data_IF_467842737607
#
_entry.id   IF_467842737607
#
_cell.length_a   1.000
_cell.length_b   1.000
_cell.length_c   1.000
_cell.angle_alpha   90.00
_cell.angle_beta   90.00
_cell.angle_gamma   90.00
#
_symmetry.space_group_name_H-M   'P 1'
#
loop_
_entity.id
_entity.type
_entity.pdbx_description
1 polymer ?
#
# COMPACT_ATOMS: atom_id res chain seq x y z
N UNK A 1 51.18 -15.06 -0.03
CA UNK A 1 50.26 -14.61 -1.69
C UNK A 1 49.07 -14.50 -1.16
N UNK A 2 48.51 -13.78 0.03
CA UNK A 2 46.63 -14.14 -0.47
C UNK A 2 46.34 -13.01 -1.78
N UNK A 3 45.52 -13.76 -2.47
CA UNK A 3 44.19 -13.25 -3.10
C UNK A 3 43.26 -13.21 -2.78
N UNK A 4 42.78 -11.62 -2.78
CA UNK A 4 41.70 -11.39 -2.56
C UNK A 4 40.64 -11.72 -3.21
N UNK A 5 39.65 -12.03 -2.80
CA UNK A 5 38.43 -12.42 -3.38
C UNK A 5 37.49 -10.86 -3.44
N UNK A 6 37.07 -10.11 -4.00
CA UNK A 6 36.54 -9.05 -4.06
C UNK A 6 34.74 -9.51 -3.97
N UNK A 7 34.32 -9.39 -3.05
CA UNK A 7 32.25 -9.44 -3.08
C UNK A 7 31.90 -8.46 -3.59
N UNK A 8 31.64 -8.23 -4.75
CA UNK A 8 30.67 -7.52 -5.18
C UNK A 8 29.02 -7.65 -4.77
N UNK A 9 28.80 -7.01 -3.98
CA UNK A 9 26.87 -7.01 -3.52
C UNK A 9 26.30 -7.13 -4.64
N UNK A 10 25.35 -8.04 -4.81
CA UNK A 10 24.76 -8.19 -6.02
C UNK A 10 23.63 -7.41 -5.68
N UNK A 11 23.41 -6.06 -5.88
CA UNK A 11 21.90 -5.52 -5.72
C UNK A 11 20.91 -5.68 -6.40
N UNK A 12 20.07 -6.62 -6.10
CA UNK A 12 18.91 -6.59 -6.37
C UNK A 12 17.63 -5.17 -6.38
N UNK A 13 17.79 -4.72 -7.21
CA UNK A 13 17.15 -3.75 -7.57
C UNK A 13 15.65 -4.47 -8.03
N UNK A 14 14.69 -4.93 -7.66
CA UNK A 14 13.14 -5.43 -8.38
C UNK A 14 12.53 -3.77 -9.30
N UNK A 15 13.62 -3.85 -10.12
CA UNK A 15 12.41 -3.28 -11.63
C UNK A 15 11.74 -4.27 -11.86
N UNK A 16 10.30 -3.43 -11.93
CA UNK A 16 8.93 -4.60 -12.44
C UNK A 16 8.85 -4.49 -14.41
N UNK A 17 9.83 -4.45 -14.34
CA UNK A 17 9.57 -4.47 -15.96
C UNK A 17 9.12 -5.81 -16.76
N UNK A 18 8.03 -4.97 -17.15
CA UNK A 18 6.98 -6.00 -17.64
C UNK A 18 7.35 -6.18 -19.10
N UNK A 19 7.54 -7.74 -19.76
CA UNK A 19 8.28 -8.17 -20.62
C UNK A 19 7.35 -8.25 -21.78
N UNK A 20 7.21 -7.28 -22.78
CA UNK A 20 6.78 -7.07 -24.18
C UNK A 20 6.83 -8.85 -24.22
N UNK A 21 5.50 -9.40 -24.73
CA UNK A 21 5.24 -10.44 -25.73
C UNK A 21 3.86 -11.11 -25.51
N UNK A 22 3.02 -10.65 -26.09
CA UNK A 22 1.93 -11.07 -26.12
C UNK A 22 0.80 -10.65 -24.89
N UNK A 23 0.34 -9.71 -25.01
CA UNK A 23 -0.50 -8.63 -24.25
C UNK A 23 -1.41 -7.85 -24.66
N UNK A 24 -2.65 -8.34 -25.86
CA UNK A 24 -3.68 -7.76 -26.26
C UNK A 24 -4.55 -7.02 -24.93
N UNK A 25 -4.44 -5.97 -24.32
CA UNK A 25 -5.38 -5.03 -23.40
C UNK A 25 -4.94 -4.10 -23.52
N UNK A 26 -5.82 -3.18 -23.81
CA UNK A 26 -5.63 -1.46 -23.66
C UNK A 26 -4.20 -0.94 -23.37
N UNK A 27 -3.29 -0.30 -24.24
CA UNK A 27 -3.04 1.08 -23.79
C UNK A 27 -4.10 2.26 -23.95
N UNK A 28 -4.26 2.92 -22.71
CA UNK A 28 -4.23 4.33 -22.46
C UNK A 28 -3.31 5.01 -23.11
N UNK A 29 -3.32 5.59 -24.17
CA UNK A 29 -2.18 6.52 -24.73
C UNK A 29 -2.43 7.61 -24.32
N UNK A 30 -1.73 7.89 -22.97
CA UNK A 30 -1.13 9.38 -22.53
C UNK A 30 0.06 9.51 -23.45
N UNK A 31 -0.31 10.61 -24.38
CA UNK A 31 0.87 11.61 -24.83
C UNK A 31 0.90 12.66 -24.26
N UNK A 32 2.38 13.07 -23.84
CA UNK A 32 3.09 14.37 -22.98
C UNK A 32 3.43 14.17 -21.69
N UNK A 33 4.51 13.49 -21.31
CA UNK A 33 6.05 13.99 -21.63
C UNK A 33 7.58 13.08 -21.29
N UNK A 34 8.01 12.87 -22.06
CA UNK A 34 8.96 12.15 -21.95
C UNK A 34 9.62 12.27 -20.66
N UNK A 35 9.65 12.80 -19.53
CA UNK A 35 10.34 13.06 -18.03
C UNK A 35 9.53 12.02 -17.47
N UNK A 36 9.94 10.79 -17.00
CA UNK A 36 9.68 10.09 -16.19
C UNK A 36 9.50 11.08 -14.33
N UNK A 37 8.37 11.36 -13.47
CA UNK A 37 8.47 11.73 -12.04
C UNK A 37 9.97 12.22 -11.71
N UNK A 38 10.24 13.33 -11.33
CA UNK A 38 11.58 13.24 -10.54
C UNK A 38 11.70 13.51 -9.55
N UNK A 39 11.83 12.88 -7.76
CA UNK A 39 11.73 12.60 -6.70
C UNK A 39 12.89 14.25 -6.89
N UNK A 40 12.09 15.04 -6.50
CA UNK A 40 13.27 16.29 -5.61
C UNK A 40 13.28 16.03 -4.36
N UNK A 41 14.83 16.27 -4.34
CA UNK A 41 15.02 16.52 -2.59
C UNK A 41 14.22 16.45 -1.56
N UNK A 42 13.87 15.62 -0.75
CA UNK A 42 13.37 15.92 0.35
C UNK A 42 12.01 14.88 0.23
N UNK A 43 12.47 13.48 0.10
CA UNK A 43 11.26 12.36 0.58
C UNK A 43 11.04 12.02 1.39
N UNK A 44 10.99 12.66 2.43
CA UNK A 44 11.15 12.29 3.78
C UNK A 44 11.46 11.04 4.29
N UNK A 45 10.83 10.29 4.63
CA UNK A 45 10.95 8.50 4.81
C UNK A 45 11.74 7.99 4.18
N UNK A 46 11.68 8.26 2.94
CA UNK A 46 12.62 7.55 2.12
C UNK A 46 13.93 8.15 1.74
N UNK A 47 14.10 9.25 2.77
CA UNK A 47 15.47 9.73 2.49
C UNK A 47 16.72 8.83 3.40
N UNK A 48 16.27 7.82 4.17
CA UNK A 48 16.97 6.99 4.76
C UNK A 48 17.12 5.81 3.78
N UNK A 49 17.17 5.55 2.65
CA UNK A 49 16.93 4.59 1.73
C UNK A 49 18.04 5.38 0.70
N UNK A 50 19.28 3.90 0.00
CA UNK A 50 20.07 4.16 -0.93
C UNK A 50 18.84 4.44 -1.67
N UNK A 51 19.69 5.63 -2.17
CA UNK A 51 18.44 5.88 -3.87
C UNK A 51 19.72 6.08 -4.99
N UNK A 52 19.41 5.54 -5.41
CA UNK A 52 20.40 5.96 -7.15
C UNK A 52 20.38 7.07 -7.56
N UNK A 53 21.25 8.02 -7.81
CA UNK A 53 21.34 9.19 -8.19
C UNK A 53 21.08 9.47 -9.74
N UNK A 54 20.85 8.86 -10.58
CA UNK A 54 19.36 9.09 -11.57
C UNK A 54 18.48 8.72 -11.24
N UNK A 55 17.72 8.45 -10.21
CA UNK A 55 16.51 8.61 -9.73
C UNK A 55 15.86 10.09 -8.95
N UNK A 56 17.16 10.51 -8.51
CA UNK A 56 17.33 12.07 -7.81
C UNK A 56 17.03 13.22 -8.98
N UNK A 57 17.63 12.66 -10.32
CA UNK A 57 18.13 13.65 -11.46
C UNK A 57 16.95 13.74 -12.38
N UNK A 58 17.18 12.70 -13.21
CA UNK A 58 16.60 11.83 -14.19
C UNK A 58 14.86 11.64 -14.04
N UNK A 59 14.66 10.78 -13.17
CA UNK A 59 13.92 9.74 -12.62
C UNK A 59 13.89 8.33 -13.01
N UNK A 60 12.55 7.74 -12.95
CA UNK A 60 12.49 6.87 -13.57
C UNK A 60 11.70 6.24 -15.17
N UNK A 61 12.16 6.38 -16.32
CA UNK A 61 11.21 6.08 -16.86
C UNK A 61 10.20 5.03 -17.41
N UNK A 62 9.00 5.33 -17.29
CA UNK A 62 7.95 4.11 -17.65
C UNK A 62 7.41 3.51 -16.20
N UNK A 63 7.74 3.76 -14.89
CA UNK A 63 7.53 3.49 -13.95
C UNK A 63 6.12 4.08 -13.76
N UNK A 64 5.27 3.33 -12.99
CA UNK A 64 4.21 4.13 -12.65
C UNK A 64 4.10 4.14 -10.89
N UNK A 65 5.22 3.46 -10.22
CA UNK A 65 5.52 3.74 -9.13
C UNK A 65 6.80 3.13 -8.41
N UNK A 66 7.31 3.68 -7.76
CA UNK A 66 8.76 3.37 -7.21
C UNK A 66 9.21 2.66 -5.93
N UNK A 67 9.19 1.63 -5.44
CA UNK A 67 9.42 0.83 -4.11
C UNK A 67 10.96 0.92 -4.01
N UNK A 68 11.40 1.95 -2.87
CA UNK A 68 12.45 1.68 -1.98
C UNK A 68 12.55 0.70 -0.84
N UNK A 69 12.71 -0.39 -1.31
CA UNK A 69 13.27 -1.56 0.03
C UNK A 69 14.17 -1.85 0.96
N UNK A 70 14.21 -2.16 1.82
CA UNK A 70 15.29 -2.14 2.64
C UNK A 70 15.01 -3.06 3.66
N UNK A 71 16.07 -4.04 4.21
CA UNK A 71 15.78 -5.09 5.57
C UNK A 71 17.06 -4.81 6.43
N UNK A 72 16.33 -2.89 7.27
CA UNK A 72 16.96 -2.31 8.18
C UNK A 72 16.14 -3.46 9.53
N UNK A 73 17.20 -3.47 10.77
CA UNK A 73 16.53 -4.02 12.14
C UNK A 73 15.80 -3.10 12.39
N UNK A 74 14.17 -3.51 13.16
CA UNK A 74 14.03 -2.70 13.53
C UNK A 74 13.59 -3.60 14.99
N UNK A 75 13.23 -2.68 15.92
CA UNK A 75 12.79 -2.84 17.18
C UNK A 75 10.97 -2.69 16.83
N UNK A 76 10.55 -2.20 16.11
CA UNK A 76 8.70 -2.57 15.72
C UNK A 76 8.54 -3.61 15.33
N UNK A 77 7.47 -3.15 14.17
CA UNK A 77 6.77 -3.79 13.30
C UNK A 77 7.79 -4.87 12.84
N UNK A 78 7.29 -6.32 11.96
CA UNK A 78 7.82 -7.48 11.11
C UNK A 78 8.53 -6.40 10.18
N UNK A 79 7.21 -5.57 8.99
CA UNK A 79 7.62 -5.08 8.18
C UNK A 79 7.01 -3.55 8.23
N UNK A 80 6.99 -2.74 7.59
CA UNK A 80 6.46 -1.54 7.47
C UNK A 80 6.28 -1.17 6.14
N UNK A 81 5.99 -0.01 5.85
CA UNK A 81 5.45 0.82 4.42
C UNK A 81 4.67 1.91 4.31
N UNK A 82 5.48 2.74 3.76
CA UNK A 82 4.92 4.25 3.71
C UNK A 82 5.00 5.14 2.25
N UNK A 83 3.99 5.81 2.07
CA UNK A 83 3.80 6.71 0.52
C UNK A 83 5.31 8.04 1.25
N UNK A 84 5.67 8.24 0.19
CA UNK A 84 7.20 9.03 0.56
C UNK A 84 6.97 10.05 -0.12
N UNK A 85 6.11 9.74 -1.91
CA UNK A 85 6.33 11.20 -2.84
C UNK A 85 4.50 10.65 -3.04
N UNK A 86 3.42 11.97 -3.42
CA UNK A 86 2.43 11.60 -4.16
C UNK A 86 3.07 12.53 -5.66
N UNK A 87 1.80 12.49 -6.41
CA UNK A 87 1.92 12.78 -7.61
C UNK A 87 0.80 14.06 -7.51
N UNK A 88 0.28 14.84 -8.20
CA UNK A 88 -0.50 15.97 -8.18
C UNK A 88 -1.90 15.71 -8.00
N UNK A 89 -2.43 14.67 -8.96
CA UNK A 89 -3.70 13.54 -8.41
C UNK A 89 -4.09 12.75 -6.91
N UNK A 90 -2.52 12.89 -5.98
CA UNK A 90 -2.21 12.52 -4.82
C UNK A 90 -2.33 11.16 -4.93
N UNK A 91 -1.99 10.53 -6.21
CA UNK A 91 -1.34 8.65 -6.09
C UNK A 91 -0.41 8.55 -5.64
N UNK A 92 -0.07 7.94 -5.06
CA UNK A 92 1.47 7.67 -4.56
C UNK A 92 2.06 7.08 -5.61
N UNK A 93 3.02 7.56 -5.37
CA UNK A 93 4.54 6.90 -6.86
C UNK A 93 5.93 6.80 -6.36
N UNK A 94 5.85 7.14 -5.04
CA UNK A 94 7.29 6.50 -4.65
C UNK A 94 6.86 6.40 -3.25
N UNK A 95 7.52 5.10 -2.22
CA UNK A 95 6.99 4.70 -1.21
C UNK A 95 8.54 3.84 -0.87
N UNK A 96 8.73 4.04 0.90
CA UNK A 96 9.72 3.05 1.34
C UNK A 96 8.86 2.11 1.99
N UNK A 97 9.47 0.78 1.87
CA UNK A 97 9.27 -0.50 2.74
C UNK A 97 10.52 -0.72 3.41
N UNK A 98 10.00 -1.19 4.57
CA UNK A 98 11.19 -2.31 5.12
C UNK A 98 10.46 -3.95 5.61
N UNK A 99 11.16 -4.56 5.58
CA UNK A 99 11.04 -5.94 6.16
C UNK A 99 12.44 -6.11 7.35
N UNK A 100 11.66 -6.49 8.42
CA UNK A 100 13.13 -6.73 9.86
C UNK A 100 13.38 -7.64 9.57
N UNK A 101 15.03 -8.07 9.43
CA UNK A 101 15.90 -9.31 8.38
C UNK A 101 15.29 -10.72 9.61
N UNK A 102 14.78 -10.43 11.16
CA UNK A 102 15.02 -11.35 11.87
C UNK A 102 13.38 -12.08 11.88
N UNK A 103 12.65 -11.48 11.03
CA UNK A 103 11.40 -12.27 10.99
C UNK A 103 11.06 -12.88 8.97
N UNK A 104 12.10 -12.39 8.20
CA UNK A 104 11.86 -12.65 7.10
C UNK A 104 11.86 -14.49 7.14
N UNK A 105 10.88 -15.03 7.03
CA UNK A 105 10.62 -16.47 6.48
C UNK A 105 10.36 -16.63 4.97
N UNK A 106 11.05 -18.01 4.64
CA UNK A 106 9.95 -18.41 3.12
C UNK A 106 8.80 -19.16 3.59
N UNK A 107 7.55 -17.95 4.55
CA UNK A 107 6.64 -18.62 4.57
C UNK A 107 5.62 -17.64 4.18
N UNK A 108 4.38 -18.17 3.80
CA UNK A 108 2.59 -17.61 3.00
C UNK A 108 2.64 -16.82 4.19
N UNK A 109 2.62 -16.62 5.35
CA UNK A 109 2.60 -15.71 6.10
C UNK A 109 3.50 -14.25 6.08
N UNK A 110 4.86 -14.25 5.50
CA UNK A 110 5.60 -13.41 4.98
C UNK A 110 5.49 -12.33 3.33
N UNK A 111 4.93 -13.52 3.18
CA UNK A 111 4.32 -12.67 1.58
C UNK A 111 3.12 -12.26 1.52
N UNK A 112 2.19 -12.63 2.49
CA UNK A 112 0.79 -11.45 3.09
C UNK A 112 1.15 -10.61 3.76
N UNK A 113 2.25 -10.48 4.60
CA UNK A 113 2.85 -9.30 5.62
C UNK A 113 3.16 -8.38 4.65
N UNK A 114 4.07 -9.12 3.38
CA UNK A 114 4.72 -7.94 2.13
C UNK A 114 3.41 -7.24 1.40
N UNK A 115 2.56 -7.94 1.11
CA UNK A 115 1.16 -7.97 0.66
C UNK A 115 0.71 -6.20 1.26
N UNK A 116 0.20 -6.64 2.24
CA UNK A 116 0.13 -5.96 3.67
C UNK A 116 0.44 -4.39 3.80
N UNK A 117 2.06 -4.62 3.66
CA UNK A 117 2.76 -2.85 3.69
C UNK A 117 2.64 -2.41 2.38
N UNK A 118 2.70 -3.72 1.23
CA UNK A 118 2.28 -2.75 -0.43
C UNK A 118 0.83 -1.98 0.40
N UNK A 119 0.01 -2.17 0.28
CA UNK A 119 -1.60 -1.71 0.74
C UNK A 119 -1.31 -0.41 1.34
N UNK A 120 -0.25 -0.12 2.31
CA UNK A 120 -0.04 1.01 3.00
C UNK A 120 0.90 1.53 1.94
N UNK A 121 1.91 1.28 1.02
CA UNK A 121 2.62 1.71 0.20
C UNK A 121 1.64 2.50 -0.92
N UNK A 122 0.70 1.53 -1.33
CA UNK A 122 -0.65 2.16 -2.09
C UNK A 122 -1.39 3.22 -1.68
N UNK A 123 -1.57 3.70 -0.75
CA UNK A 123 -2.21 4.67 0.67
C UNK A 123 -3.18 4.38 0.77
N UNK A 124 -3.61 2.74 1.52
CA UNK A 124 -4.78 2.64 2.27
C UNK A 124 -3.91 2.75 3.81
N UNK A 125 -4.35 3.83 4.15
CA UNK A 125 -3.83 4.86 5.27
C UNK A 125 -4.38 5.71 5.80
N UNK A 126 -4.59 6.57 6.99
CA UNK A 126 -5.39 7.40 7.76
C UNK A 126 -5.05 8.52 6.91
N UNK A 127 -4.05 8.76 6.55
CA UNK A 127 -3.37 10.43 5.74
C UNK A 127 -3.91 10.37 4.72
N UNK A 128 -4.11 8.98 3.65
CA UNK A 128 -4.54 8.90 2.59
C UNK A 128 -5.97 9.07 2.31
N UNK A 129 -6.87 8.17 3.36
CA UNK A 129 -7.63 8.37 3.59
C UNK A 129 -8.62 9.19 3.65
N UNK A 130 -8.15 10.52 4.58
CA UNK A 130 -8.34 11.30 4.15
C UNK A 130 -8.34 12.40 3.31
N UNK A 131 -7.48 12.49 2.78
CA UNK A 131 -6.85 13.21 1.85
C UNK A 131 -8.04 13.41 0.16
N UNK A 132 -8.48 11.50 0.27
CA UNK A 132 -9.39 11.34 -0.75
C UNK A 132 -10.68 11.34 -0.15
N UNK A 133 -10.84 11.62 1.27
CA UNK A 133 -12.18 12.00 1.69
C UNK A 133 -13.04 11.14 1.71
N UNK A 134 -12.60 10.05 2.04
CA UNK A 134 -13.58 8.34 2.25
C UNK A 134 -13.45 8.11 3.78
N UNK A 135 -13.41 8.20 4.55
CA UNK A 135 -13.41 8.33 6.02
C UNK A 135 -14.75 9.05 6.47
N UNK A 136 -15.86 8.92 7.10
CA UNK A 136 -16.78 9.66 7.91
C UNK A 136 -16.95 8.60 9.55
N UNK A 137 -17.76 9.58 9.95
CA UNK A 137 -17.98 9.21 11.38
C UNK A 137 -19.73 8.95 11.50
N UNK A 138 -19.83 7.44 12.04
CA UNK A 138 -20.96 7.28 12.19
C UNK A 138 -21.63 7.26 13.81
N UNK A 139 -21.91 7.81 14.20
CA UNK A 139 -22.72 7.61 15.79
C UNK A 139 -23.52 6.45 16.26
N UNK A 140 -23.33 6.51 17.33
CA UNK A 140 -24.35 5.14 18.37
C UNK A 140 -23.78 4.29 17.72
N UNK A 141 -22.62 3.43 17.24
CA UNK A 141 -22.51 1.89 16.99
C UNK A 141 -22.16 1.29 17.62
N UNK A 142 -22.98 0.54 18.62
CA UNK A 142 -22.74 -0.40 19.56
C UNK A 142 -22.57 0.90 20.78
N UNK A 143 -23.03 1.34 21.12
CA UNK A 143 -22.91 2.26 22.21
C UNK A 143 -21.61 3.27 22.56
N UNK A 144 -20.86 2.90 21.31
CA UNK A 144 -20.24 3.91 21.01
C UNK A 144 -20.09 5.39 20.51
N UNK A 145 -19.30 6.76 20.90
CA UNK A 145 -20.08 7.96 20.46
C UNK A 145 -20.28 8.14 19.03
N UNK A 146 -18.83 7.65 18.36
CA UNK A 146 -18.72 7.76 17.40
C UNK A 146 -17.76 6.56 16.76
N UNK A 147 -18.03 6.20 15.12
CA UNK A 147 -16.84 5.12 14.70
C UNK A 147 -16.40 5.45 13.37
N UNK A 148 -15.40 5.44 12.85
CA UNK A 148 -14.66 6.01 11.99
C UNK A 148 -14.99 4.56 10.91
N UNK A 149 -15.77 4.90 9.51
CA UNK A 149 -15.81 3.96 8.88
C UNK A 149 -15.54 4.57 7.45
N UNK A 150 -14.87 3.47 6.86
CA UNK A 150 -14.66 3.78 5.19
C UNK A 150 -16.10 3.99 4.29
N UNK A 151 -16.34 4.91 3.50
CA UNK A 151 -17.91 5.36 3.39
C UNK A 151 -18.10 5.51 1.77
N UNK A 152 -16.94 5.21 1.40
CA UNK A 152 -17.17 5.52 -0.25
C UNK A 152 -18.18 4.51 -1.38
N UNK A 153 -18.67 5.03 -2.50
CA UNK A 153 -19.18 4.21 -3.00
C UNK A 153 -19.14 3.03 -2.88
N UNK A 154 -18.15 2.90 -3.76
CA UNK A 154 -17.71 0.99 -4.20
C UNK A 154 -17.46 0.10 -2.45
N UNK A 155 -16.82 1.03 -1.43
CA UNK A 155 -16.27 -0.21 -0.25
C UNK A 155 -17.59 0.13 -0.12
N UNK A 156 -18.47 1.19 0.23
CA UNK A 156 -20.00 0.49 1.10
C UNK A 156 -20.89 -0.28 0.05
N UNK A 157 -21.07 0.04 -1.45
CA UNK A 157 -21.75 -1.41 -1.66
C UNK A 157 -20.80 -2.70 -1.52
N UNK A 158 -19.88 -3.05 -1.58
CA UNK A 158 -19.32 -4.22 -1.58
C UNK A 158 -19.43 -4.68 0.23
N UNK A 159 -19.42 -3.65 0.82
CA UNK A 159 -19.59 -4.09 2.24
C UNK A 159 -21.02 -4.50 2.68
N UNK A 160 -21.69 -3.70 1.98
CA UNK A 160 -23.77 -4.15 2.10
C UNK A 160 -23.57 -5.65 1.86
N UNK A 161 -22.77 -6.16 0.65
CA UNK A 161 -23.21 -7.05 -0.45
C UNK A 161 -22.26 -8.18 0.77
N UNK A 162 -21.13 -7.89 1.34
CA UNK A 162 -20.54 -8.80 1.93
C UNK A 162 -21.49 -9.28 3.08
N UNK A 163 -21.73 -8.31 3.64
CA UNK A 163 -22.54 -8.38 5.08
C UNK A 163 -23.99 -9.12 5.13
N UNK A 164 -24.26 -9.02 4.31
CA UNK A 164 -25.77 -8.87 3.65
C UNK A 164 -26.41 -7.97 4.03
N UNK A 165 -26.33 -6.62 4.36
CA UNK A 165 -26.73 -5.44 5.05
C UNK A 165 -27.10 -4.35 4.28
N UNK A 166 -28.30 -4.32 3.70
CA UNK A 166 -28.63 -3.40 2.65
C UNK A 166 -28.38 -2.03 3.28
N UNK A 167 -28.86 -1.92 4.26
CA UNK A 167 -28.40 -0.25 5.38
C UNK A 167 -26.73 0.11 5.96
N UNK A 168 -26.15 -0.88 5.45
CA UNK A 168 -24.70 -0.31 6.44
C UNK A 168 -24.54 0.96 5.62
N UNK A 169 -23.55 1.37 6.53
CA UNK A 169 -23.09 2.89 6.32
C UNK A 169 -21.65 2.85 5.90
N UNK A 170 -20.87 2.19 5.58
CA UNK A 170 -19.34 1.72 5.58
C UNK A 170 -18.81 0.35 5.99
N UNK A 171 -17.53 0.31 5.62
CA UNK A 171 -16.80 -0.47 6.83
C UNK A 171 -15.87 0.35 7.86
N UNK A 172 -15.94 -0.09 9.22
CA UNK A 172 -15.68 0.32 10.34
C UNK A 172 -13.78 0.37 9.74
N UNK A 173 -13.01 1.48 10.77
CA UNK A 173 -11.67 1.18 10.61
C UNK A 173 -11.36 0.96 12.28
N UNK A 174 -10.13 0.38 12.07
CA UNK A 174 -9.62 0.22 13.68
C UNK A 174 -9.49 1.38 14.55
N UNK A 175 -9.81 0.97 15.28
CA UNK A 175 -10.14 2.66 16.91
C UNK A 175 -9.39 2.27 18.04
N UNK A 176 -8.54 0.87 18.22
CA UNK A 176 -7.87 -0.12 19.11
C UNK A 176 -6.26 -0.05 19.20
N UNK A 177 -5.40 0.29 19.68
CA UNK A 177 -3.78 0.19 19.20
C UNK A 177 -3.41 1.83 19.41
N UNK A 178 -2.68 1.94 18.33
CA UNK A 178 -1.32 3.13 18.44
C UNK A 178 -2.25 4.11 17.24
N UNK A 179 -1.37 5.08 16.80
CA UNK A 179 -1.35 6.25 15.77
C UNK A 179 -1.11 5.23 14.59
N UNK A 180 -0.02 3.99 14.32
CA UNK A 180 0.28 3.22 13.28
C UNK A 180 -0.94 2.35 13.13
N UNK A 181 -1.85 2.22 13.73
CA UNK A 181 -3.17 1.06 13.48
C UNK A 181 -4.45 1.67 13.98
N UNK A 182 -4.87 2.57 14.42
CA UNK A 182 -5.89 3.47 14.12
C UNK A 182 -5.98 3.70 12.74
N UNK A 183 -7.25 3.69 12.74
CA UNK A 183 -7.85 4.53 10.85
C UNK A 183 -7.21 3.94 10.10
N UNK A 184 -5.94 3.05 10.26
CA UNK A 184 -5.36 2.58 9.07
C UNK A 184 -5.26 0.88 8.67
N UNK A 185 -6.25 0.67 9.54
CA UNK A 185 -6.27 -0.58 9.01
C UNK A 185 -8.43 -1.47 8.91
N UNK A 186 -8.53 -1.89 8.31
CA UNK A 186 -9.86 -2.65 8.82
C UNK A 186 -9.96 -2.94 10.02
N UNK A 187 -11.07 -2.70 10.89
CA UNK A 187 -11.31 -3.28 12.06
C UNK A 187 -11.26 -4.62 12.67
N UNK A 188 -10.92 -5.21 12.86
CA UNK A 188 -10.77 -6.73 13.39
C UNK A 188 -11.58 -7.73 13.50
N UNK A 189 -12.85 -6.87 14.37
CA UNK A 189 -13.82 -7.22 15.00
C UNK A 189 -14.61 -8.02 13.29
N UNK A 190 -14.43 -7.31 12.59
CA UNK A 190 -15.48 -7.35 11.58
C UNK A 190 -14.92 -8.02 10.08
N UNK A 191 -13.69 -8.29 10.33
CA UNK A 191 -12.81 -8.02 9.53
C UNK A 191 -11.38 -8.85 9.16
N UNK A 192 -11.63 -9.63 10.18
CA UNK A 192 -10.58 -10.71 11.13
C UNK A 192 -10.25 -11.55 9.63
N UNK A 193 -10.38 -11.63 8.61
CA UNK A 193 -9.19 -12.71 7.95
C UNK A 193 -8.82 -11.72 6.82
N UNK A 194 -9.10 -10.58 6.85
CA UNK A 194 -8.84 -9.64 5.75
C UNK A 194 -7.25 -8.84 5.54
N UNK A 195 -6.72 -8.87 4.58
CA UNK A 195 -5.62 -8.24 4.64
C UNK A 195 -4.92 -6.91 5.16
N UNK A 196 -5.98 -6.10 5.42
CA UNK A 196 -5.47 -5.13 5.49
C UNK A 196 -6.36 -4.80 7.17
N UNK A 197 -6.44 -6.27 7.78
CA UNK A 197 -6.15 -6.21 9.37
C UNK A 197 -5.06 -5.36 10.29
N UNK A 198 -5.04 -4.80 11.23
CA UNK A 198 -3.64 -4.92 11.72
C UNK A 198 -2.87 -6.02 12.33
N UNK A 199 -3.49 -7.12 12.22
CA UNK A 199 -2.25 -8.63 12.72
C UNK A 199 -2.92 -9.56 11.53
N UNK A 200 -1.49 -9.97 11.34
CA UNK A 200 -0.88 -10.78 10.46
C UNK A 200 -2.15 -12.25 10.94
N UNK A 201 -3.06 -12.40 10.42
CA UNK A 201 -3.73 -13.74 10.39
C UNK A 201 -3.81 -14.65 8.80
N UNK A 202 -5.09 -14.56 8.68
CA UNK A 202 -5.18 -15.35 6.99
C UNK A 202 -4.98 -14.45 6.15
N UNK A 203 -5.25 -13.28 6.38
CA UNK A 203 -4.69 -12.51 5.08
C UNK A 203 -5.25 -12.33 3.80
N UNK A 204 -6.55 -12.44 3.85
CA UNK A 204 -6.96 -12.48 2.51
C UNK A 204 -7.31 -11.06 1.50
N UNK A 205 -6.81 -11.07 0.71
CA UNK A 205 -6.69 -9.40 -0.73
C UNK A 205 -8.35 -9.60 -1.01
N UNK A 206 -9.30 -9.12 -0.18
CA UNK A 206 -10.94 -9.16 -0.57
C UNK A 206 -11.32 -8.10 -1.55
N UNK A 207 -12.38 -8.77 -1.98
CA UNK A 207 -12.71 -7.53 -2.97
C UNK A 207 -12.96 -6.02 -2.10
N UNK A 208 -13.50 -5.84 -0.97
CA UNK A 208 -13.26 -4.75 -0.29
C UNK A 208 -12.61 -3.41 0.11
N UNK A 209 -10.62 -4.82 -0.03
CA UNK A 209 -9.34 -4.08 -0.08
C UNK A 209 -9.58 -3.15 -1.76
N UNK A 210 -9.81 -3.67 -2.35
CA UNK A 210 -9.82 -3.73 -4.09
C UNK A 210 -10.49 -2.34 -4.03
N UNK A 211 -12.24 -2.60 -3.19
CA UNK A 211 -13.39 -1.62 -3.62
C UNK A 211 -12.22 -0.31 -2.98
N UNK A 212 -11.79 -0.10 -2.08
CA UNK A 212 -11.26 0.71 -1.33
C UNK A 212 -10.17 1.71 -1.93
N UNK A 213 -9.48 0.81 -2.75
CA UNK A 213 -8.18 0.82 -3.17
C UNK A 213 -9.02 1.42 -4.99
N UNK A 214 -9.70 1.43 -5.39
CA UNK A 214 -11.12 1.79 -6.90
C UNK A 214 -11.43 3.12 -6.06
N UNK A 215 -11.96 2.86 -4.94
CA UNK A 215 -12.45 4.44 -4.55
C UNK A 215 -11.57 5.74 -4.45
N UNK A 216 -10.26 5.66 -4.23
CA UNK A 216 -9.10 6.20 -4.15
C UNK A 216 -9.22 7.26 -5.81
N UNK A 217 -9.75 6.72 -6.64
CA UNK A 217 -10.13 7.50 -8.11
C UNK A 217 -8.54 7.17 -8.77
N UNK A 218 -7.43 7.18 -8.12
CA UNK A 218 -6.07 6.79 -8.90
C UNK A 218 -5.96 5.02 -9.21
N UNK A 219 -6.83 4.16 -8.92
CA UNK A 219 -6.93 2.86 -9.15
C UNK A 219 -7.93 2.53 -9.69
N UNK A 220 -7.37 1.30 -11.15
CA UNK A 220 -8.59 0.28 -11.46
C UNK A 220 -8.24 -0.97 -10.87
N UNK A 221 -9.38 -1.57 -10.23
CA UNK A 221 -9.49 -2.74 -9.47
C UNK A 221 -9.49 -3.79 -10.51
N UNK A 222 -9.16 -4.97 -10.13
CA UNK A 222 -9.47 -6.12 -10.82
C UNK A 222 -10.26 -7.19 -9.92
N UNK A 223 -11.10 -7.29 -9.92
CA UNK A 223 -11.88 -7.98 -8.59
C UNK A 223 -12.05 -9.80 -9.31
N UNK A 224 -11.97 -10.06 -10.43
CA UNK A 224 -11.64 -11.22 -10.63
C UNK A 224 -10.52 -11.92 -9.68
N UNK A 225 -9.63 -11.31 -9.14
CA UNK A 225 -8.23 -11.49 -8.40
C UNK A 225 -9.01 -11.79 -6.97
N UNK A 226 -10.02 -11.11 -6.28
CA UNK A 226 -10.21 -11.37 -4.97
C UNK A 226 -10.63 -12.41 -4.75
#
# INVERSE_FOLDING_TARGET
GGRRVDGGEEEHYFEANSPRRHSTALGASLREARDGPRPRTGLGMCDNFTIPQKHHTAGVAGADMILYVNGFPTSGPMAWAAPCALLKDKRPFVAAVNFAPREIEVASRSVRVAAHELGHALGFAETQCLMFHMISEVPNVRGLPKVSVISTPKTKAMARQYHNCPTLEGVELEDEGGPDTVRSHWKKRNMRDELMTSDAGVGLYSALTLAAFEDMGVYVANYSAA
#
